data_IF_458568254113
#
_entry.id   IF_458568254113
#
_cell.length_a   1.000
_cell.length_b   1.000
_cell.length_c   1.000
_cell.angle_alpha   90.00
_cell.angle_beta   90.00
_cell.angle_gamma   90.00
#
_symmetry.space_group_name_H-M   'P 1'
#
loop_
_entity.id
_entity.type
_entity.pdbx_description
1 polymer ?
#
# COMPACT_ATOMS: atom_id res chain seq x y z
N UNK A 1 30.45 -63.80 16.17
CA UNK A 1 29.67 -62.39 15.90
C UNK A 1 30.15 -61.71 15.24
N UNK A 2 30.15 -61.35 14.00
CA UNK A 2 31.24 -60.25 13.01
C UNK A 2 30.55 -59.42 13.37
N UNK A 3 31.57 -58.36 13.57
CA UNK A 3 30.98 -56.73 13.83
C UNK A 3 31.03 -56.27 12.50
N UNK A 4 29.51 -55.57 12.41
CA UNK A 4 28.79 -54.93 11.00
C UNK A 4 29.30 -53.36 11.13
N UNK A 5 29.75 -53.16 9.88
CA UNK A 5 30.46 -51.54 10.19
C UNK A 5 29.07 -50.75 9.79
N UNK A 6 28.71 -49.67 10.89
CA UNK A 6 27.85 -48.90 10.67
C UNK A 6 27.85 -47.75 9.23
N UNK A 7 27.54 -48.29 8.17
CA UNK A 7 26.76 -47.61 7.42
C UNK A 7 25.96 -46.54 7.50
N UNK A 8 26.92 -45.31 7.40
CA UNK A 8 26.88 -43.77 7.21
C UNK A 8 26.06 -43.54 6.07
N UNK A 9 24.67 -43.43 6.18
CA UNK A 9 24.00 -43.46 4.96
C UNK A 9 23.44 -41.88 5.11
N UNK A 10 25.11 -41.21 4.35
CA UNK A 10 25.06 -40.19 3.80
C UNK A 10 24.08 -40.57 2.38
N UNK A 11 22.96 -40.26 2.09
CA UNK A 11 22.10 -40.35 1.23
C UNK A 11 22.10 -38.90 0.50
N UNK A 12 23.17 -38.70 -0.41
CA UNK A 12 23.37 -37.40 -1.05
C UNK A 12 21.86 -37.40 -1.79
N UNK A 13 21.02 -36.67 -0.89
CA UNK A 13 19.76 -36.03 -1.44
C UNK A 13 20.09 -35.88 -2.66
N UNK A 14 19.76 -36.21 -3.82
CA UNK A 14 19.50 -35.42 -5.26
C UNK A 14 18.90 -34.82 -5.36
N UNK A 15 18.79 -33.04 -4.46
CA UNK A 15 18.06 -32.49 -5.04
C UNK A 15 17.79 -32.23 -6.42
N UNK A 16 16.74 -32.77 -7.09
CA UNK A 16 16.44 -32.43 -8.23
C UNK A 16 16.25 -30.86 -8.25
N UNK A 17 17.55 -30.27 -8.80
CA UNK A 17 17.65 -29.07 -9.28
C UNK A 17 16.43 -28.64 -10.12
N UNK A 18 15.29 -28.17 -9.87
CA UNK A 18 14.63 -27.52 -10.79
C UNK A 18 15.30 -26.41 -10.92
N UNK A 19 16.09 -26.15 -12.26
CA UNK A 19 17.07 -25.35 -12.57
C UNK A 19 16.07 -23.72 -12.23
N UNK A 20 15.79 -23.55 -11.53
CA UNK A 20 15.19 -21.99 -11.33
C UNK A 20 16.42 -21.00 -11.99
N UNK A 21 17.21 -21.50 -13.04
CA UNK A 21 17.77 -20.52 -13.45
C UNK A 21 17.28 -20.31 -14.98
N UNK A 22 15.81 -19.49 -15.22
CA UNK A 22 15.43 -19.21 -16.57
C UNK A 22 14.36 -18.29 -16.31
N UNK A 23 13.77 -17.84 -15.10
CA UNK A 23 13.63 -16.40 -14.73
C UNK A 23 14.51 -15.42 -14.96
N UNK A 24 15.29 -15.12 -16.83
CA UNK A 24 16.12 -13.97 -17.02
C UNK A 24 15.09 -12.64 -15.98
N UNK A 25 15.98 -11.99 -15.36
CA UNK A 25 15.57 -10.48 -14.98
C UNK A 25 15.39 -9.80 -16.34
N UNK A 26 14.15 -9.97 -17.03
CA UNK A 26 14.24 -8.92 -17.93
C UNK A 26 13.64 -7.73 -17.08
N UNK A 27 14.76 -6.73 -17.01
CA UNK A 27 14.51 -5.62 -16.34
C UNK A 27 15.83 -5.61 -15.04
N UNK A 28 16.27 -5.90 -15.22
CA UNK A 28 18.04 -5.41 -14.81
C UNK A 28 19.35 -5.65 -16.20
N UNK A 29 18.69 -4.68 -17.02
CA UNK A 29 19.74 -4.10 -17.76
C UNK A 29 20.47 -3.13 -16.84
N UNK A 30 21.73 -3.41 -15.98
CA UNK A 30 22.81 -2.78 -15.58
C UNK A 30 23.05 -1.14 -16.95
N UNK A 31 22.26 -0.09 -16.88
CA UNK A 31 22.49 0.90 -16.84
C UNK A 31 23.86 1.71 -16.07
N UNK A 32 25.06 0.71 -15.68
CA UNK A 32 26.11 1.39 -15.19
C UNK A 32 26.66 2.37 -16.18
N UNK A 33 26.05 3.61 -16.17
CA UNK A 33 26.64 4.43 -17.17
C UNK A 33 26.37 5.65 -16.25
N UNK A 34 27.46 6.01 -15.83
CA UNK A 34 27.21 7.99 -15.76
C UNK A 34 27.06 8.31 -17.48
N UNK A 35 26.56 9.19 -17.63
CA UNK A 35 25.42 9.73 -18.65
C UNK A 35 26.70 10.26 -19.97
N UNK A 36 27.08 9.62 -20.74
CA UNK A 36 28.56 10.08 -21.93
C UNK A 36 27.28 11.14 -22.77
N UNK A 37 28.12 11.87 -23.55
CA UNK A 37 27.62 12.47 -24.23
C UNK A 37 26.63 12.55 -25.60
N UNK A 38 26.39 11.05 -25.68
CA UNK A 38 25.84 10.30 -26.81
C UNK A 38 24.48 9.67 -26.12
N UNK A 39 24.35 9.71 -25.14
CA UNK A 39 23.12 9.64 -24.00
C UNK A 39 21.98 10.96 -24.28
N UNK A 40 22.30 12.46 -24.13
CA UNK A 40 21.44 12.98 -24.28
C UNK A 40 20.44 13.39 -25.48
N UNK A 41 21.10 12.88 -26.94
CA UNK A 41 20.25 12.75 -27.92
C UNK A 41 19.25 11.47 -27.79
N UNK A 42 19.56 10.28 -27.52
CA UNK A 42 18.03 9.46 -26.92
C UNK A 42 17.18 9.93 -25.93
N UNK A 43 17.18 11.39 -25.69
CA UNK A 43 16.28 11.70 -24.30
C UNK A 43 15.44 12.87 -24.97
N UNK A 44 16.34 13.48 -25.71
CA UNK A 44 15.96 14.63 -26.50
C UNK A 44 14.89 14.61 -27.88
N UNK A 45 15.18 13.29 -28.31
CA UNK A 45 14.84 12.95 -29.53
C UNK A 45 15.47 13.56 -30.79
N UNK A 46 17.07 14.56 -30.67
CA UNK A 46 17.47 15.58 -31.10
C UNK A 46 16.77 16.81 -31.54
N UNK A 47 16.01 17.16 -30.25
CA UNK A 47 15.84 18.90 -30.01
C UNK A 47 16.53 19.29 -29.50
N UNK A 48 17.10 20.28 -30.67
CA UNK A 48 19.06 21.18 -30.02
C UNK A 48 18.08 22.45 -28.38
N UNK A 49 16.71 22.32 -28.50
CA UNK A 49 16.09 23.46 -27.44
C UNK A 49 16.31 22.38 -26.13
N UNK A 50 15.52 21.18 -26.07
CA UNK A 50 15.49 20.54 -25.02
C UNK A 50 17.06 19.83 -24.77
N UNK A 51 17.80 19.76 -25.78
CA UNK A 51 19.31 19.08 -25.43
C UNK A 51 20.13 20.37 -24.79
N UNK A 52 19.89 21.93 -24.85
CA UNK A 52 20.01 22.83 -24.16
C UNK A 52 19.61 23.06 -22.49
N UNK A 53 18.43 22.67 -22.47
CA UNK A 53 17.82 23.01 -21.24
C UNK A 53 18.39 21.83 -20.60
N UNK A 54 18.81 20.56 -21.09
CA UNK A 54 18.95 18.96 -20.49
C UNK A 54 20.61 19.25 -20.32
N UNK A 55 21.30 20.49 -20.45
CA UNK A 55 22.76 20.49 -20.34
C UNK A 55 22.71 21.80 -19.29
N UNK A 56 22.19 22.21 -19.21
CA UNK A 56 21.55 23.77 -17.87
C UNK A 56 21.10 22.57 -16.64
N UNK A 57 20.44 21.73 -16.78
CA UNK A 57 20.19 20.85 -15.45
C UNK A 57 21.22 19.96 -15.33
N UNK A 58 22.20 19.37 -16.00
CA UNK A 58 23.37 18.64 -15.16
C UNK A 58 24.51 19.47 -15.03
N UNK A 59 24.72 20.94 -15.55
CA UNK A 59 25.38 21.89 -14.86
C UNK A 59 24.70 22.02 -13.09
N UNK A 60 23.10 22.61 -13.27
CA UNK A 60 22.46 22.63 -12.07
C UNK A 60 22.88 21.59 -10.95
N UNK A 61 22.44 20.14 -11.42
CA UNK A 61 22.72 18.79 -10.33
C UNK A 61 24.21 19.01 -10.08
N UNK A 62 25.04 19.17 -10.83
CA UNK A 62 27.14 19.42 -10.32
C UNK A 62 26.97 20.25 -8.92
N UNK A 63 26.64 21.24 -9.40
CA UNK A 63 26.52 22.51 -8.49
C UNK A 63 26.04 22.36 -7.12
N UNK A 64 24.40 21.73 -7.43
CA UNK A 64 24.25 21.00 -5.98
C UNK A 64 24.63 19.92 -4.85
N UNK A 65 25.91 19.09 -6.45
CA UNK A 65 26.71 17.62 -5.80
C UNK A 65 27.82 18.80 -5.20
N UNK A 66 28.39 19.63 -5.78
CA UNK A 66 29.72 20.23 -4.84
C UNK A 66 28.95 21.13 -3.59
N UNK A 67 28.37 21.79 -3.75
CA UNK A 67 27.48 22.63 -2.54
C UNK A 67 27.07 21.32 -1.38
N UNK A 68 27.14 20.20 -1.52
CA UNK A 68 26.98 19.42 -0.12
C UNK A 68 25.44 19.05 -0.09
N UNK A 69 24.72 19.42 -1.33
CA UNK A 69 23.36 19.06 -0.99
C UNK A 69 22.48 17.36 -1.31
N UNK A 70 21.58 16.95 -1.08
CA UNK A 70 21.52 15.88 -1.31
C UNK A 70 20.65 15.31 -2.53
N UNK A 71 22.05 15.07 -3.26
CA UNK A 71 22.03 14.42 -4.67
C UNK A 71 22.42 13.37 -5.05
N UNK A 72 21.68 12.41 -5.72
CA UNK A 72 21.90 10.82 -5.96
C UNK A 72 23.38 10.73 -7.06
N UNK A 73 24.38 9.95 -6.36
CA UNK A 73 25.31 9.50 -7.08
C UNK A 73 24.92 8.84 -8.72
N UNK A 74 23.85 8.17 -9.02
CA UNK A 74 23.68 7.67 -10.18
C UNK A 74 22.38 8.18 -10.15
N UNK A 75 22.20 8.87 -11.58
CA UNK A 75 20.77 9.33 -12.34
C UNK A 75 20.22 8.91 -13.04
N UNK A 76 19.12 7.89 -13.50
CA UNK A 76 18.61 7.09 -14.32
C UNK A 76 18.33 7.67 -15.29
N UNK A 77 18.11 7.52 -16.67
CA UNK A 77 17.31 8.07 -18.03
C UNK A 77 15.84 8.65 -18.01
N UNK A 78 15.26 8.26 -17.06
CA UNK A 78 13.91 7.84 -16.69
C UNK A 78 13.68 9.24 -15.94
N UNK A 79 14.17 9.28 -14.55
CA UNK A 79 14.94 10.30 -13.92
C UNK A 79 15.47 11.86 -14.32
N UNK A 80 16.11 11.70 -15.08
CA UNK A 80 16.63 12.92 -16.61
C UNK A 80 15.19 13.51 -17.20
N UNK A 81 14.15 12.40 -17.68
CA UNK A 81 13.46 12.94 -18.68
C UNK A 81 12.11 13.46 -17.58
N UNK A 82 12.23 13.27 -15.96
CA UNK A 82 11.20 13.79 -15.24
C UNK A 82 11.56 15.56 -14.71
N UNK A 83 13.16 15.09 -14.45
CA UNK A 83 13.83 16.68 -14.63
C UNK A 83 13.51 17.53 -15.37
N UNK A 84 13.03 17.04 -16.64
CA UNK A 84 12.69 18.08 -17.65
C UNK A 84 11.53 18.36 -17.75
N UNK A 85 10.41 17.27 -17.33
CA UNK A 85 9.10 18.34 -17.07
C UNK A 85 9.26 19.16 -15.72
N UNK A 86 9.92 19.11 -14.92
CA UNK A 86 9.84 20.46 -13.90
C UNK A 86 9.99 21.36 -14.24
N UNK A 87 9.51 22.36 -14.17
CA UNK A 87 9.76 23.78 -14.45
C UNK A 87 10.84 24.54 -12.98
N UNK A 88 10.23 24.26 -12.18
CA UNK A 88 10.83 25.25 -10.78
C UNK A 88 11.83 24.43 -10.49
N UNK A 89 12.56 25.04 -9.84
CA UNK A 89 13.90 25.08 -9.39
C UNK A 89 13.88 23.88 -8.13
N UNK A 90 13.11 24.80 -7.42
CA UNK A 90 12.44 24.10 -5.88
C UNK A 90 11.95 22.71 -5.88
N UNK A 91 11.03 22.81 -7.28
CA UNK A 91 10.53 20.81 -7.54
C UNK A 91 11.77 20.36 -8.05
N UNK A 92 12.62 20.43 -8.89
CA UNK A 92 13.68 19.52 -8.71
C UNK A 92 14.64 19.22 -7.51
N UNK A 93 14.70 19.70 -6.99
CA UNK A 93 15.63 19.85 -5.58
C UNK A 93 15.15 19.33 -4.37
N UNK A 94 13.52 18.94 -4.42
CA UNK A 94 12.71 18.36 -3.69
C UNK A 94 12.77 17.11 -4.40
N UNK A 95 12.89 16.96 -5.40
CA UNK A 95 12.79 15.58 -6.72
C UNK A 95 14.36 14.60 -6.67
N UNK A 96 15.41 15.41 -5.93
CA UNK A 96 16.83 14.73 -6.81
C UNK A 96 16.66 14.51 -4.46
N UNK A 97 16.33 15.10 -3.86
CA UNK A 97 16.43 14.70 -2.03
C UNK A 97 15.43 13.61 -2.42
N UNK A 98 14.59 13.59 -2.65
CA UNK A 98 13.88 12.22 -2.74
C UNK A 98 14.88 10.86 -3.29
N UNK A 99 15.40 10.67 -4.64
CA UNK A 99 16.13 9.99 -5.41
C UNK A 99 17.15 9.87 -4.39
N UNK A 100 17.47 10.80 -3.94
CA UNK A 100 19.10 10.79 -2.84
C UNK A 100 18.84 10.04 -1.73
N UNK A 101 17.39 10.11 -1.09
CA UNK A 101 16.88 9.27 0.19
C UNK A 101 16.53 7.68 -0.06
N UNK A 102 16.19 7.70 -1.66
CA UNK A 102 15.81 6.64 -1.97
C UNK A 102 17.15 5.58 -2.14
N UNK A 103 17.82 6.06 -2.95
CA UNK A 103 19.48 5.84 -2.94
C UNK A 103 20.20 5.14 -1.86
N UNK A 104 20.56 6.12 -0.90
CA UNK A 104 20.97 5.67 0.49
C UNK A 104 20.27 4.61 1.48
N UNK A 105 18.53 4.59 1.27
CA UNK A 105 17.96 3.51 1.66
C UNK A 105 18.32 2.05 1.39
N UNK A 106 18.31 1.98 -0.19
CA UNK A 106 19.07 0.92 -0.97
C UNK A 106 20.39 0.38 -0.53
N UNK A 107 21.32 1.35 -0.36
CA UNK A 107 22.63 0.83 0.10
C UNK A 107 22.39 0.65 1.51
N UNK A 108 21.97 1.12 2.41
CA UNK A 108 21.88 0.77 3.96
C UNK A 108 21.26 -0.57 4.27
N UNK A 109 20.13 -0.95 2.80
CA UNK A 109 19.53 -2.22 3.21
C UNK A 109 20.22 -3.29 2.45
N UNK A 110 21.47 -3.25 1.52
CA UNK A 110 22.41 -3.91 1.42
C UNK A 110 23.49 -4.56 2.23
N UNK A 111 23.89 -3.40 2.81
CA UNK A 111 24.50 -3.68 3.95
C UNK A 111 24.33 -4.15 5.12
N UNK A 112 23.15 -3.76 5.48
CA UNK A 112 22.64 -4.48 6.67
C UNK A 112 22.14 -6.15 5.83
N UNK A 113 21.92 -6.15 4.75
CA UNK A 113 21.68 -7.76 4.46
C UNK A 113 23.19 -8.32 4.25
N UNK A 114 24.23 -7.78 3.86
CA UNK A 114 25.48 -8.13 3.72
C UNK A 114 26.23 -8.98 5.64
N UNK A 115 25.94 -7.53 6.06
CA UNK A 115 25.84 -7.89 7.60
C UNK A 115 25.57 -9.39 8.12
N UNK A 116 24.06 -9.43 7.72
CA UNK A 116 23.12 -10.82 8.70
C UNK A 116 23.70 -11.32 7.92
N UNK A 117 24.24 -11.62 6.56
CA UNK A 117 24.86 -13.13 5.93
C UNK A 117 25.97 -13.54 6.41
N UNK A 118 27.01 -12.49 7.00
CA UNK A 118 28.51 -12.71 7.44
C UNK A 118 27.72 -13.22 8.73
N UNK A 119 27.12 -12.50 9.41
CA UNK A 119 26.95 -13.13 11.22
C UNK A 119 26.12 -14.66 10.90
N UNK A 120 25.17 -14.83 9.63
CA UNK A 120 24.99 -16.64 9.50
C UNK A 120 26.25 -17.28 9.29
N UNK A 121 26.86 -16.92 8.52
CA UNK A 121 27.78 -18.05 7.94
C UNK A 121 28.72 -18.23 9.15
N UNK A 122 29.04 -16.84 10.15
CA UNK A 122 29.73 -17.44 11.52
C UNK A 122 29.53 -18.25 12.46
N UNK A 123 27.90 -18.89 12.40
CA UNK A 123 26.99 -19.33 13.43
C UNK A 123 26.92 -20.68 12.70
N UNK A 124 27.30 -20.95 11.80
CA UNK A 124 27.49 -22.33 10.89
C UNK A 124 28.93 -22.85 11.31
N UNK A 125 29.26 -22.66 12.61
CA UNK A 125 30.59 -23.68 12.47
C UNK A 125 29.99 -25.20 13.19
N UNK A 126 30.46 -26.18 12.70
CA UNK A 126 30.63 -27.25 12.80
C UNK A 126 31.22 -27.57 14.23
N UNK A 127 30.51 -27.68 15.56
CA UNK A 127 31.60 -28.65 16.94
C UNK A 127 32.00 -29.32 16.23
N UNK A 128 33.02 -29.69 16.56
CA UNK A 128 34.18 -31.30 16.47
C UNK A 128 33.96 -32.16 17.44
N UNK A 129 32.36 -32.03 18.12
CA UNK A 129 31.97 -33.16 19.17
C UNK A 129 30.87 -33.90 18.51
N UNK A 130 31.00 -35.25 18.58
CA UNK A 130 30.46 -36.25 17.67
C UNK A 130 29.12 -36.38 18.57
N UNK A 131 28.65 -35.41 19.39
CA UNK A 131 27.35 -35.66 19.77
C UNK A 131 26.39 -34.40 18.47
N UNK A 132 24.92 -35.20 18.89
CA UNK A 132 24.25 -34.35 18.15
C UNK A 132 23.79 -32.92 18.43
N UNK A 133 23.58 -32.48 17.36
CA UNK A 133 23.66 -30.64 17.80
C UNK A 133 21.98 -30.35 17.32
N UNK A 134 21.29 -29.85 18.16
CA UNK A 134 19.81 -29.23 17.52
C UNK A 134 19.75 -28.06 17.80
N UNK A 135 19.41 -27.56 16.28
CA UNK A 135 18.92 -26.30 16.03
C UNK A 135 18.50 -26.04 14.72
N UNK A 136 18.33 -24.99 14.28
CA UNK A 136 18.37 -24.39 12.70
C UNK A 136 19.58 -24.71 11.90
N UNK A 137 18.93 -25.75 11.21
CA UNK A 137 20.14 -26.41 10.08
C UNK A 137 21.24 -27.39 10.50
N UNK A 138 20.53 -27.77 11.95
CA UNK A 138 20.92 -29.32 12.55
C UNK A 138 20.09 -29.99 13.00
N UNK A 139 20.37 -31.14 13.56
CA UNK A 139 18.93 -31.66 13.92
C UNK A 139 17.95 -31.46 14.74
N UNK A 140 16.41 -31.44 14.55
CA UNK A 140 15.34 -31.25 14.74
C UNK A 140 14.21 -31.94 14.46
N UNK A 141 13.26 -31.86 15.93
CA UNK A 141 11.90 -32.51 15.92
C UNK A 141 11.17 -31.60 15.36
N UNK A 142 11.36 -30.37 14.73
CA UNK A 142 10.08 -29.80 14.37
C UNK A 142 10.57 -29.23 12.82
N UNK A 143 9.28 -29.62 11.62
CA UNK A 143 9.48 -29.41 10.49
C UNK A 143 9.87 -28.11 10.35
N UNK A 144 10.91 -27.82 9.65
CA UNK A 144 10.69 -26.36 8.87
C UNK A 144 9.72 -25.52 8.52
N UNK A 145 8.80 -24.58 8.62
CA UNK A 145 8.11 -24.15 7.68
C UNK A 145 8.59 -23.19 6.54
N UNK A 146 8.44 -23.20 5.38
CA UNK A 146 9.29 -22.37 4.50
C UNK A 146 8.55 -21.34 3.82
N UNK A 147 8.99 -20.14 3.44
CA UNK A 147 7.74 -18.90 2.75
C UNK A 147 7.04 -19.93 1.63
N UNK A 148 7.47 -20.52 1.30
CA UNK A 148 6.57 -21.55 -0.09
C UNK A 148 5.14 -21.67 0.98
N UNK A 149 5.94 -22.68 1.77
CA UNK A 149 4.67 -23.43 2.44
C UNK A 149 3.32 -22.58 3.05
N UNK A 150 4.05 -21.23 3.89
CA UNK A 150 3.43 -20.10 4.29
C UNK A 150 2.34 -19.60 2.84
N UNK A 151 3.13 -19.39 1.59
CA UNK A 151 2.63 -18.52 0.97
C UNK A 151 1.39 -19.80 0.27
N UNK A 152 1.68 -20.52 0.29
CA UNK A 152 0.81 -21.76 -0.06
C UNK A 152 -0.41 -21.90 0.84
N UNK A 153 -0.18 -21.53 2.17
CA UNK A 153 -1.40 -21.79 3.14
C UNK A 153 -2.51 -20.20 2.93
N UNK A 154 -1.52 -19.21 2.88
CA UNK A 154 -2.71 -18.22 2.61
C UNK A 154 -2.87 -17.84 1.09
N UNK A 155 -2.51 -18.68 0.20
CA UNK A 155 -3.24 -18.16 -1.27
C UNK A 155 -4.33 -19.54 -0.84
N UNK A 156 -4.62 -20.40 -0.38
CA UNK A 156 -5.45 -21.38 0.04
C UNK A 156 -6.31 -20.96 0.85
N UNK A 157 -6.39 -20.17 2.29
CA UNK A 157 -6.96 -19.16 2.10
C UNK A 157 -8.05 -18.51 1.48
N UNK A 158 -7.15 -17.48 0.67
CA UNK A 158 -7.79 -16.94 -0.36
C UNK A 158 -8.50 -17.81 -1.46
N UNK A 159 -8.44 -18.93 -1.97
CA UNK A 159 -9.16 -20.15 -3.07
C UNK A 159 -10.56 -20.54 -1.91
N UNK A 160 -10.38 -20.52 -0.82
CA UNK A 160 -11.60 -20.94 0.08
C UNK A 160 -12.34 -19.52 0.17
N UNK A 161 -11.90 -18.18 0.20
CA UNK A 161 -12.73 -17.60 0.04
C UNK A 161 -13.35 -17.20 -1.49
N UNK A 162 -12.62 -17.29 -2.31
CA UNK A 162 -13.04 -17.35 -3.89
C UNK A 162 -14.39 -17.97 -4.31
N UNK A 163 -14.48 -19.05 -2.94
CA UNK A 163 -15.66 -19.94 -3.57
C UNK A 163 -17.14 -19.98 -2.45
N UNK A 164 -16.56 -19.46 -1.50
CA UNK A 164 -17.79 -19.20 -0.03
C UNK A 164 -17.38 -17.94 0.48
N UNK A 165 -16.49 -17.09 -0.06
CA UNK A 165 -16.29 -15.84 1.08
C UNK A 165 -17.57 -14.72 0.69
N UNK A 166 -17.46 -13.84 1.43
CA UNK A 166 -18.72 -12.45 0.90
C UNK A 166 -17.88 -11.85 0.04
N UNK A 167 -18.32 -11.56 -1.21
CA UNK A 167 -17.40 -10.55 -2.43
C UNK A 167 -17.60 -9.21 -1.71
N UNK A 168 -16.20 -8.35 -2.39
CA UNK A 168 -15.91 -7.17 -2.30
C UNK A 168 -15.18 -6.47 -3.38
N UNK A 169 -15.70 -5.51 -3.67
CA UNK A 169 -15.10 -5.07 -5.36
C UNK A 169 -14.47 -3.34 -4.95
N UNK A 170 -13.53 -3.61 -6.03
CA UNK A 170 -12.13 -1.94 -5.90
C UNK A 170 -12.56 -1.82 -7.31
N UNK A 171 -12.97 -0.73 -7.13
CA UNK A 171 -13.68 -0.17 -8.79
C UNK A 171 -12.42 1.01 -9.01
N UNK A 172 -11.83 0.48 -10.06
CA UNK A 172 -10.70 1.25 -10.50
C UNK A 172 -10.88 1.57 -11.53
N UNK A 173 -11.94 2.57 -11.73
CA UNK A 173 -12.56 3.68 -12.75
C UNK A 173 -12.04 4.71 -12.93
N UNK A 174 -10.93 4.96 -11.89
CA UNK A 174 -10.79 6.72 -11.43
C UNK A 174 -9.48 6.59 -12.24
N UNK A 175 -8.75 6.11 -13.28
CA UNK A 175 -7.69 6.17 -13.41
C UNK A 175 -7.25 7.67 -14.42
N UNK A 176 -8.40 8.15 -14.87
CA UNK A 176 -8.73 9.69 -15.34
C UNK A 176 -8.57 10.72 -14.54
N UNK A 177 -9.40 10.07 -13.38
CA UNK A 177 -9.78 11.49 -12.28
C UNK A 177 -8.23 11.53 -11.59
N UNK A 178 -6.49 11.04 -11.71
CA UNK A 178 -5.37 10.89 -10.53
C UNK A 178 -4.66 11.31 -11.83
N UNK A 179 -4.07 12.18 -11.05
CA UNK A 179 -2.17 12.16 -11.31
C UNK A 179 -1.44 11.39 -11.31
N UNK A 180 -0.77 10.69 -12.24
CA UNK A 180 0.45 9.87 -12.25
C UNK A 180 0.55 9.33 -10.93
N UNK A 181 1.27 10.34 -10.17
CA UNK A 181 1.56 10.16 -9.02
C UNK A 181 0.73 9.40 -7.78
N UNK A 182 -0.81 10.07 -8.45
CA UNK A 182 -1.74 9.71 -7.11
C UNK A 182 -2.14 7.87 -8.07
N UNK A 183 -1.98 7.88 -9.39
CA UNK A 183 -2.44 6.35 -9.79
C UNK A 183 -1.67 5.60 -9.40
N UNK A 184 -0.06 6.19 -9.51
CA UNK A 184 0.93 5.08 -8.68
C UNK A 184 1.36 5.27 -7.21
N UNK A 185 0.21 5.71 -6.29
CA UNK A 185 0.28 5.58 -5.01
C UNK A 185 -1.00 3.95 -4.48
N UNK A 186 -2.10 4.82 -6.00
CA UNK A 186 -3.22 3.60 -5.90
C UNK A 186 -2.93 2.60 -5.89
N UNK A 187 -1.71 2.17 -6.90
CA UNK A 187 -1.45 0.66 -7.35
C UNK A 187 -0.76 0.08 -6.34
N UNK A 188 0.00 0.95 -5.23
CA UNK A 188 0.50 0.47 -4.27
C UNK A 188 -0.68 0.38 -2.74
N UNK A 189 -1.50 1.27 -2.72
CA UNK A 189 -2.56 0.85 -2.05
C UNK A 189 -3.26 -0.81 -1.94
N UNK A 190 -3.10 -0.72 -3.81
CA UNK A 190 -3.98 -1.90 -4.03
C UNK A 190 -3.29 -3.43 -3.72
N UNK A 191 -1.63 -3.28 -3.63
CA UNK A 191 -0.50 -4.18 -3.47
C UNK A 191 -1.32 -4.47 -1.61
N UNK A 192 -1.16 -3.42 -1.04
CA UNK A 192 -1.04 -3.11 0.42
C UNK A 192 -2.61 -4.07 1.26
N UNK A 193 -3.63 -3.35 0.25
CA UNK A 193 -5.34 -4.24 0.14
C UNK A 193 -5.01 -5.58 -0.02
N UNK A 194 -4.79 -6.02 -0.80
CA UNK A 194 -4.35 -7.85 -1.56
C UNK A 194 -3.72 -8.49 -0.17
N UNK A 195 -2.65 -7.77 0.22
CA UNK A 195 -1.53 -8.49 1.41
C UNK A 195 -2.15 -8.51 2.61
N UNK A 196 -3.06 -7.42 3.13
CA UNK A 196 -4.06 -7.37 4.28
C UNK A 196 -5.21 -8.40 4.00
N UNK A 197 -5.94 -8.83 2.76
CA UNK A 197 -6.77 -9.07 2.98
C UNK A 197 -6.43 -10.55 3.14
N UNK A 198 -5.39 -11.06 2.33
CA UNK A 198 -4.71 -12.47 2.31
C UNK A 198 -4.06 -13.14 3.52
N UNK A 199 -4.07 -11.88 4.31
CA UNK A 199 -3.18 -12.46 5.57
C UNK A 199 -4.34 -12.69 6.84
N UNK A 200 -5.51 -12.04 6.63
CA UNK A 200 -6.64 -12.10 7.59
C UNK A 200 -6.86 -13.18 7.67
N UNK A 201 -7.81 -13.90 8.56
CA UNK A 201 -8.10 -15.57 8.73
C UNK A 201 -9.27 -15.02 8.26
N UNK A 202 -10.55 -14.60 8.11
CA UNK A 202 -11.53 -14.97 6.84
C UNK A 202 -11.62 -13.55 5.79
N UNK A 203 -10.78 -13.94 4.81
CA UNK A 203 -10.57 -12.83 3.77
C UNK A 203 -11.87 -12.96 3.53
N UNK A 204 -11.97 -11.37 2.49
CA UNK A 204 -12.91 -11.04 1.48
C UNK A 204 -12.63 -11.90 0.08
N UNK A 205 -13.53 -12.36 -0.98
CA UNK A 205 -13.47 -12.82 -2.52
C UNK A 205 -12.99 -11.22 -3.25
N UNK A 206 -12.21 -10.74 -3.20
CA UNK A 206 -11.22 -9.69 -3.88
C UNK A 206 -11.88 -9.23 -5.22
N UNK A 207 -12.52 -8.79 -6.36
CA UNK A 207 -12.72 -8.13 -7.49
C UNK A 207 -12.39 -6.74 -7.99
N UNK A 208 -10.99 -6.91 -8.42
CA UNK A 208 -11.06 -5.64 -9.49
C UNK A 208 -11.66 -5.39 -10.70
N UNK A 209 -13.18 -4.44 -10.27
CA UNK A 209 -13.39 -4.13 -11.81
C UNK A 209 -13.48 -2.87 -12.33
N UNK A 210 -13.39 -2.55 -13.76
CA UNK A 210 -12.86 -1.69 -14.46
C UNK A 210 -11.20 -1.72 -14.44
N UNK A 211 -10.71 -2.45 -14.05
CA UNK A 211 -9.58 -2.59 -13.84
C UNK A 211 -8.60 -2.60 -15.43
N UNK A 212 -8.34 -1.44 -16.18
CA UNK A 212 -8.01 -1.92 -17.16
C UNK A 212 -6.27 -2.00 -17.38
N UNK A 213 -5.82 -2.87 -17.74
CA UNK A 213 -4.42 -3.07 -17.54
C UNK A 213 -3.41 -2.23 -18.24
N UNK A 214 -3.97 -1.37 -18.73
CA UNK A 214 -2.88 -0.27 -19.05
C UNK A 214 -3.25 0.91 -18.67
N UNK A 215 -3.68 1.20 -17.37
CA UNK A 215 -3.89 1.87 -16.87
C UNK A 215 -2.61 2.23 -15.79
N UNK A 216 -2.30 3.10 -15.58
CA UNK A 216 -1.22 3.61 -14.48
C UNK A 216 -1.28 2.98 -13.11
N UNK A 217 -2.38 2.94 -12.28
CA UNK A 217 -2.98 2.15 -10.97
C UNK A 217 -2.65 0.87 -11.40
N UNK A 218 -2.64 0.03 -12.61
CA UNK A 218 -2.54 -1.42 -12.93
C UNK A 218 -1.47 -1.70 -13.01
N UNK A 219 -0.48 -0.85 -13.88
CA UNK A 219 0.75 -1.20 -14.14
C UNK A 219 1.70 -1.15 -12.75
N UNK A 220 1.43 -0.35 -11.56
CA UNK A 220 1.75 -0.31 -10.97
C UNK A 220 1.53 -1.17 -9.55
N UNK A 221 0.14 -2.04 -9.71
CA UNK A 221 0.23 -2.91 -9.34
C UNK A 221 0.50 -4.49 -9.29
N UNK A 222 0.73 -4.65 -10.55
CA UNK A 222 1.63 -5.43 -11.31
C UNK A 222 3.19 -5.53 -11.30
N UNK A 223 3.52 -3.95 -11.18
CA UNK A 223 4.85 -3.87 -10.81
C UNK A 223 5.48 -4.41 -9.55
N UNK A 224 4.61 -3.98 -8.67
CA UNK A 224 4.44 -4.63 -7.25
C UNK A 224 4.09 -6.03 -7.32
N UNK A 225 3.46 -7.30 -7.89
CA UNK A 225 3.08 -8.02 -8.05
C UNK A 225 3.20 -8.91 -9.26
N UNK A 226 4.95 -9.38 -9.67
CA UNK A 226 4.79 -9.55 -11.28
C UNK A 226 3.97 -11.18 -11.68
N UNK A 227 3.19 -11.96 -10.27
CA UNK A 227 2.27 -12.84 -11.25
C UNK A 227 1.10 -12.92 -10.69
N UNK A 228 0.50 -11.43 -10.90
CA UNK A 228 -0.47 -11.16 -11.03
C UNK A 228 -1.69 -11.47 -11.94
N UNK A 229 -1.51 -11.65 -12.86
CA UNK A 229 -2.18 -12.15 -14.37
C UNK A 229 -1.85 -13.38 -14.31
N UNK A 230 -1.29 -14.31 -13.57
CA UNK A 230 -0.97 -16.16 -13.64
C UNK A 230 -2.44 -16.69 -13.49
N UNK A 231 -2.99 -17.74 -14.28
CA UNK A 231 -4.06 -17.70 -13.77
C UNK A 231 -4.45 -18.86 -12.60
N UNK A 232 -3.66 -19.15 -11.83
CA UNK A 232 -2.96 -19.38 -10.61
C UNK A 232 -3.49 -18.56 -9.42
N UNK A 233 -3.16 -17.26 -9.74
CA UNK A 233 -3.42 -16.46 -9.04
C UNK A 233 -4.44 -15.83 -8.09
N UNK A 234 -4.37 -16.03 -6.84
CA UNK A 234 -5.84 -15.75 -6.16
C UNK A 234 -6.59 -14.50 -5.45
N UNK A 235 -6.69 -13.90 -7.41
CA UNK A 235 -7.90 -12.84 -7.03
C UNK A 235 -8.18 -12.19 -8.63
N UNK A 236 -9.72 -11.65 -8.27
CA UNK A 236 -10.41 -11.79 -9.41
C UNK A 236 -9.99 -9.85 -10.00
N UNK A 237 -9.63 -10.01 -11.34
CA UNK A 237 -9.23 -8.72 -12.15
C UNK A 237 -10.35 -8.64 -13.02
N UNK A 238 -10.78 -7.69 -13.88
CA UNK A 238 -11.97 -7.58 -14.89
C UNK A 238 -11.48 -6.25 -15.19
N UNK A 239 -11.75 -6.14 -16.65
CA UNK A 239 -12.19 -4.82 -17.20
C UNK A 239 -13.72 -4.24 -17.28
N UNK A 240 -14.81 -5.78 -17.19
CA UNK A 240 -16.23 -5.22 -17.05
C UNK A 240 -16.28 -4.06 -15.95
N UNK A 241 -17.57 -3.65 -16.21
CA UNK A 241 -18.50 -3.02 -15.25
C UNK A 241 -18.93 -3.98 -14.03
N UNK A 242 -18.88 -3.78 -12.94
CA UNK A 242 -19.53 -4.45 -10.97
C UNK A 242 -21.06 -4.65 -11.88
N UNK A 243 -21.88 -3.71 -12.18
CA UNK A 243 -22.85 -4.24 -12.93
C UNK A 243 -23.60 -5.36 -13.42
N UNK A 244 -22.42 -5.49 -14.50
CA UNK A 244 -22.60 -6.83 -15.63
C UNK A 244 -22.41 -7.93 -14.86
N UNK A 245 -21.70 -7.88 -13.28
CA UNK A 245 -21.11 -9.19 -12.86
C UNK A 245 -22.39 -9.38 -11.67
N UNK A 246 -22.66 -8.06 -10.70
CA UNK A 246 -23.57 -8.43 -9.83
C UNK A 246 -24.65 -7.69 -9.55
N UNK A 247 -25.82 -8.18 -9.09
CA UNK A 247 -27.37 -8.08 -9.04
C UNK A 247 -27.09 -6.92 -8.09
N UNK A 248 -27.55 -5.56 -8.75
CA UNK A 248 -27.33 -4.15 -8.35
C UNK A 248 -28.19 -4.04 -6.81
N UNK A 249 -29.15 -4.72 -6.88
CA UNK A 249 -30.16 -4.52 -5.62
C UNK A 249 -29.09 -5.23 -3.96
N UNK A 250 -28.09 -5.84 -4.28
CA UNK A 250 -27.25 -6.60 -3.47
C UNK A 250 -26.26 -5.42 -3.34
N UNK A 251 -25.69 -4.19 -3.81
CA UNK A 251 -24.77 -3.81 -4.05
C UNK A 251 -25.17 -2.32 -3.03
N UNK A 252 -23.69 -2.22 -2.31
CA UNK A 252 -24.03 -0.73 -1.62
C UNK A 252 -22.33 -0.40 -1.92
N UNK A 253 -22.18 1.08 -2.35
CA UNK A 253 -21.40 1.38 -3.14
C UNK A 253 -21.09 2.52 -1.38
N UNK A 254 -19.82 2.34 -1.05
CA UNK A 254 -19.14 3.12 0.57
C UNK A 254 -18.32 4.12 -0.56
N UNK A 255 -18.91 5.43 0.45
CA UNK A 255 -18.36 6.56 -0.31
C UNK A 255 -18.46 7.56 0.84
N UNK A 256 -17.19 8.65 1.31
CA UNK A 256 -17.13 9.14 2.58
C UNK A 256 -18.16 10.43 2.90
N UNK A 257 -18.80 11.05 1.54
CA UNK A 257 -19.31 12.18 1.11
C UNK A 257 -21.03 11.75 1.24
N UNK A 258 -21.38 10.33 1.52
CA UNK A 258 -22.97 10.25 1.60
C UNK A 258 -23.63 10.50 3.07
N UNK A 259 -24.69 10.72 2.90
CA UNK A 259 -25.56 11.18 4.20
C UNK A 259 -25.22 10.12 5.08
N UNK A 260 -26.02 8.68 4.47
CA UNK A 260 -26.20 7.73 5.15
C UNK A 260 -25.02 6.90 5.87
N UNK A 261 -25.30 6.54 7.08
CA UNK A 261 -24.01 5.39 8.01
C UNK A 261 -24.31 4.11 8.34
N UNK A 262 -23.33 3.51 7.90
CA UNK A 262 -23.26 2.21 7.74
C UNK A 262 -23.17 1.74 9.17
N UNK A 263 -24.31 1.24 9.87
CA UNK A 263 -25.03 1.06 11.29
C UNK A 263 -24.19 -0.21 11.97
N UNK A 264 -24.91 -0.75 10.66
CA UNK A 264 -24.56 -2.88 11.03
C UNK A 264 -23.97 -2.68 9.79
N UNK A 265 -23.49 -3.84 9.67
CA UNK A 265 -22.49 -4.78 8.56
C UNK A 265 -23.31 -5.77 8.43
N UNK A 266 -23.68 -6.05 6.86
CA UNK A 266 -24.54 -6.40 6.21
C UNK A 266 -23.75 -7.39 5.65
N UNK A 267 -23.82 -9.18 5.87
CA UNK A 267 -22.87 -9.98 5.13
C UNK A 267 -22.95 -10.43 4.37
N UNK A 268 -24.68 -10.22 3.67
CA UNK A 268 -25.10 -10.41 1.81
C UNK A 268 -24.78 -9.33 1.24
N UNK A 269 -24.52 -7.99 1.21
CA UNK A 269 -24.37 -7.07 0.75
C UNK A 269 -23.15 -7.44 -0.21
N UNK A 270 -22.73 -6.96 -1.21
CA UNK A 270 -21.11 -6.37 -1.92
C UNK A 270 -21.42 -5.14 -1.97
N UNK A 271 -20.03 -5.01 -1.21
CA UNK A 271 -19.72 -3.68 -1.28
C UNK A 271 -18.78 -3.47 -1.93
N UNK A 272 -18.59 -1.76 -2.25
CA UNK A 272 -17.72 -0.90 -3.57
C UNK A 272 -16.56 -0.19 -2.79
N UNK A 273 -15.67 0.36 -3.25
CA UNK A 273 -14.80 0.70 -3.04
C UNK A 273 -13.98 1.74 -4.12
N UNK A 274 -14.15 2.67 -4.19
CA UNK A 274 -13.60 3.50 -4.76
C UNK A 274 -11.98 3.42 -5.14
N UNK A 275 -10.96 2.57 -5.86
CA UNK A 275 -10.08 2.90 -6.12
C UNK A 275 -9.24 4.01 -6.13
N UNK A 276 -9.34 4.68 -5.63
CA UNK A 276 -8.88 6.28 -6.11
C UNK A 276 -8.04 6.90 -4.65
N UNK A 277 -6.90 7.96 -5.17
CA UNK A 277 -6.08 8.80 -4.07
C UNK A 277 -6.56 10.22 -4.76
N UNK A 278 -7.05 11.00 -3.35
CA UNK A 278 -7.66 12.47 -3.77
C UNK A 278 -7.20 13.23 -2.56
N UNK A 279 -5.51 12.98 -3.04
CA UNK A 279 -4.47 14.35 -2.19
C UNK A 279 -5.01 15.35 -2.68
N UNK A 280 -5.18 15.59 -4.34
CA UNK A 280 -5.15 16.97 -5.20
C UNK A 280 -6.32 17.85 -5.02
N UNK A 281 -7.21 16.74 -5.10
CA UNK A 281 -9.02 16.77 -5.60
C UNK A 281 -9.63 16.38 -4.66
N UNK A 282 -10.73 17.08 -3.80
CA UNK A 282 -11.60 16.28 -2.50
C UNK A 282 -13.09 16.66 -3.23
N UNK A 283 -13.29 16.35 -4.81
CA UNK A 283 -14.19 16.01 -5.63
C UNK A 283 -15.25 14.70 -5.09
N UNK A 284 -16.17 14.83 -4.54
CA UNK A 284 -17.08 13.93 -4.76
C UNK A 284 -17.15 12.73 -5.83
N UNK A 285 -16.51 12.12 -5.99
CA UNK A 285 -16.55 11.45 -7.67
C UNK A 285 -17.15 10.30 -7.30
N UNK A 286 -16.98 9.45 -6.55
CA UNK A 286 -17.50 8.04 -6.32
C UNK A 286 -19.32 8.07 -5.48
N UNK A 287 -19.09 9.55 -4.99
CA UNK A 287 -20.71 9.48 -4.56
C UNK A 287 -21.92 9.95 -5.81
N UNK A 288 -20.71 11.01 -6.70
CA UNK A 288 -21.52 11.07 -8.11
C UNK A 288 -21.94 10.14 -8.67
N UNK A 289 -21.26 9.07 -8.99
CA UNK A 289 -20.89 7.33 -9.71
C UNK A 289 -21.92 7.03 -9.24
N UNK A 290 -22.06 6.65 -7.82
CA UNK A 290 -22.97 5.53 -7.07
C UNK A 290 -24.60 6.35 -7.42
N UNK A 291 -24.83 7.48 -7.37
CA UNK A 291 -25.92 8.55 -7.58
C UNK A 291 -26.21 8.38 -9.00
N UNK A 292 -25.56 8.29 -9.94
CA UNK A 292 -25.77 8.58 -11.59
C UNK A 292 -26.09 6.76 -11.70
N UNK A 293 -25.88 5.72 -10.89
CA UNK A 293 -25.70 4.37 -11.41
C UNK A 293 -27.41 3.76 -9.91
N UNK A 294 -27.79 5.05 -9.54
CA UNK A 294 -28.78 4.72 -8.75
C UNK A 294 -28.73 3.81 -7.62
N UNK A 295 -27.42 3.33 -6.65
CA UNK A 295 -26.94 2.23 -6.25
C UNK A 295 -27.56 2.50 -4.73
N UNK A 296 -27.55 2.08 -3.89
CA UNK A 296 -27.26 2.39 -2.44
C UNK A 296 -25.84 2.26 -2.19
N UNK A 297 -26.18 4.03 -0.99
CA UNK A 297 -25.03 4.14 -0.82
C UNK A 297 -24.58 4.22 0.74
N UNK A 298 -23.45 3.93 1.18
CA UNK A 298 -23.06 4.37 3.02
C UNK A 298 -21.83 5.16 2.91
N UNK A 299 -21.54 5.83 4.15
CA UNK A 299 -20.32 6.27 4.98
C UNK A 299 -20.23 5.26 6.06
N UNK A 300 -19.04 4.97 6.38
CA UNK A 300 -17.94 4.50 7.70
C UNK A 300 -19.07 5.42 8.84
N UNK A 301 -19.37 4.83 9.69
CA UNK A 301 -19.82 5.98 11.11
C UNK A 301 -18.44 6.61 11.91
N UNK A 302 -17.63 7.24 10.96
CA UNK A 302 -16.47 7.35 11.60
C UNK A 302 -16.76 8.46 12.75
N UNK A 303 -17.80 9.21 12.65
CA UNK A 303 -18.34 10.33 13.45
C UNK A 303 -18.74 10.45 15.00
N UNK A 304 -19.33 8.77 15.03
CA UNK A 304 -19.97 8.34 16.26
C UNK A 304 -18.93 7.85 16.98
N UNK A 305 -17.93 7.42 16.60
CA UNK A 305 -17.03 6.51 17.40
C UNK A 305 -15.76 7.15 17.39
N UNK A 306 -14.95 8.01 16.96
CA UNK A 306 -14.04 8.50 16.78
C UNK A 306 -14.29 9.87 16.75
N UNK A 307 -13.36 10.88 17.84
CA UNK A 307 -13.26 11.79 18.22
C UNK A 307 -11.98 12.83 16.97
N UNK A 308 -12.29 13.35 16.05
CA UNK A 308 -11.73 14.10 14.94
C UNK A 308 -10.40 15.36 15.66
N UNK A 309 -9.34 15.18 15.89
CA UNK A 309 -8.03 16.36 16.00
C UNK A 309 -8.10 17.00 14.60
N UNK A 310 -7.70 18.76 15.70
CA UNK A 310 -7.32 19.63 14.60
C UNK A 310 -6.75 19.05 12.84
N UNK A 311 -7.37 18.91 11.92
CA UNK A 311 -6.61 18.99 10.77
C UNK A 311 -7.06 18.06 10.34
N UNK A 312 -7.30 16.69 11.11
CA UNK A 312 -7.78 15.12 10.80
C UNK A 312 -8.54 15.11 9.53
N UNK A 313 -7.92 14.93 8.87
CA UNK A 313 -9.12 14.32 7.05
C UNK A 313 -9.36 12.74 7.46
N UNK A 314 -11.39 13.16 7.13
CA UNK A 314 -11.79 11.95 7.41
C UNK A 314 -11.90 10.69 5.98
N UNK A 315 -11.21 11.18 5.57
CA UNK A 315 -10.76 10.28 3.84
C UNK A 315 -9.82 9.58 4.12
N UNK A 316 -9.77 8.11 3.92
CA UNK A 316 -9.41 7.15 4.13
C UNK A 316 -8.73 6.13 3.43
N UNK A 317 -7.56 5.87 3.38
CA UNK A 317 -6.93 5.15 2.56
C UNK A 317 -7.67 3.70 1.85
N UNK A 318 -7.01 3.17 0.77
CA UNK A 318 -8.40 1.85 0.46
C UNK A 318 -7.62 0.80 1.04
N UNK A 319 -6.53 0.82 2.18
CA UNK A 319 -5.90 -0.30 2.53
C UNK A 319 -6.96 0.16 3.84
N UNK A 320 -7.04 1.15 4.71
CA UNK A 320 -7.70 1.36 6.05
C UNK A 320 -9.05 1.27 5.70
N UNK A 321 -9.55 1.04 4.90
CA UNK A 321 -11.24 0.76 4.82
C UNK A 321 -10.99 -0.81 4.89
N UNK A 322 -10.38 -1.28 3.93
CA UNK A 322 -10.09 -3.23 3.88
C UNK A 322 -9.90 -3.69 5.30
N UNK A 323 -9.21 -2.77 6.31
CA UNK A 323 -8.85 -3.60 7.01
C UNK A 323 -10.18 -3.39 8.53
N UNK A 324 -10.89 -2.60 7.79
CA UNK A 324 -11.54 -1.75 8.84
C UNK A 324 -12.68 -2.54 8.57
N UNK A 325 -13.17 -3.55 7.26
CA UNK A 325 -14.25 -4.17 6.78
C UNK A 325 -14.21 -5.43 6.95
N UNK A 326 -12.55 -5.80 7.40
CA UNK A 326 -12.76 -7.48 7.54
C UNK A 326 -12.66 -7.46 9.41
N UNK A 327 -12.31 -6.20 9.96
CA UNK A 327 -12.37 -6.79 11.39
C UNK A 327 -14.04 -6.27 11.59
N UNK A 328 -14.72 -5.91 11.01
CA UNK A 328 -16.19 -5.07 11.09
C UNK A 328 -16.85 -6.61 10.98
N UNK A 329 -16.82 -7.52 9.76
CA UNK A 329 -17.38 -8.78 9.33
C UNK A 329 -16.81 -9.94 10.37
N UNK A 330 -15.72 -9.87 10.61
CA UNK A 330 -15.24 -10.91 11.70
C UNK A 330 -15.93 -10.83 13.08
N UNK A 331 -15.75 -9.53 13.56
CA UNK A 331 -16.13 -8.81 15.18
C UNK A 331 -17.77 -8.69 15.67
N UNK A 332 -18.24 -7.78 14.18
CA UNK A 332 -19.48 -6.98 14.48
C UNK A 332 -18.78 -5.72 15.10
N UNK A 333 -18.04 -5.48 15.86
CA UNK A 333 -17.59 -4.36 16.76
C UNK A 333 -17.00 -3.29 16.02
N UNK A 334 -17.43 -2.16 15.94
CA UNK A 334 -16.71 -0.79 15.13
C UNK A 334 -15.68 -0.26 16.23
N UNK A 335 -15.73 -0.83 17.37
CA UNK A 335 -14.48 -0.04 18.38
C UNK A 335 -13.26 -0.71 18.44
N UNK A 336 -13.65 -2.24 17.92
CA UNK A 336 -12.14 -2.75 17.20
C UNK A 336 -11.81 -2.59 15.63
N UNK A 337 -12.81 -3.05 14.70
CA UNK A 337 -12.22 -2.50 13.53
C UNK A 337 -11.73 -0.76 12.96
N UNK A 338 -12.46 0.15 13.98
CA UNK A 338 -11.63 1.73 13.92
C UNK A 338 -10.38 1.89 14.49
N UNK A 339 -9.83 0.61 14.92
CA UNK A 339 -8.11 1.00 15.53
C UNK A 339 -7.21 1.14 14.72
N UNK A 340 -7.80 0.33 13.39
CA UNK A 340 -6.76 0.96 12.08
C UNK A 340 -6.90 2.21 11.35
N UNK A 341 -7.75 3.32 12.17
CA UNK A 341 -7.56 4.51 11.69
C UNK A 341 -6.28 5.05 12.60
N UNK A 342 -5.71 6.00 11.54
CA UNK A 342 -4.30 6.20 12.20
C UNK A 342 -4.76 7.34 13.54
N UNK A 343 -3.90 6.75 14.46
CA UNK A 343 -4.01 7.95 15.61
C UNK A 343 -3.56 9.27 15.13
N UNK A 344 -2.77 9.67 14.58
CA UNK A 344 -2.48 10.80 14.28
C UNK A 344 -3.77 11.96 13.98
N UNK A 345 -4.58 11.33 13.10
CA UNK A 345 -5.61 11.59 13.02
C UNK A 345 -6.92 11.69 13.97
N UNK A 346 -6.63 11.29 14.79
CA UNK A 346 -7.86 11.75 15.98
C UNK A 346 -7.07 12.49 17.51
N UNK A 347 -8.45 13.07 17.98
CA UNK A 347 -7.81 14.28 18.81
C UNK A 347 -7.42 13.65 19.92
N UNK A 348 -6.03 14.47 20.70
CA UNK A 348 -5.56 13.71 21.85
C UNK A 348 -6.35 13.90 23.13
N UNK A 349 -6.44 13.30 23.92
CA UNK A 349 -7.35 12.90 25.32
C UNK A 349 -7.37 14.94 26.06
N UNK A 350 -6.04 15.26 25.70
CA UNK A 350 -6.20 16.61 26.14
C UNK A 350 -7.14 17.79 25.61
N UNK A 351 -6.96 17.38 23.99
CA UNK A 351 -7.58 17.79 23.05
C UNK A 351 -9.49 17.55 23.22
N UNK A 352 -9.53 16.37 23.88
CA UNK A 352 -11.18 16.10 24.21
C UNK A 352 -11.16 16.87 25.55
N UNK A 353 -10.30 17.38 26.27
CA UNK A 353 -10.75 17.81 27.81
C UNK A 353 -10.64 19.19 27.36
N UNK A 354 -9.91 20.13 26.86
CA UNK A 354 -9.92 21.24 26.50
C UNK A 354 -11.45 21.51 25.82
N UNK A 355 -12.10 20.75 24.88
CA UNK A 355 -12.80 20.93 24.34
C UNK A 355 -14.75 21.09 24.89
N UNK A 356 -14.16 20.20 26.03
CA UNK A 356 -15.18 19.60 26.99
C UNK A 356 -15.51 21.07 27.71
N UNK A 357 -14.56 21.35 28.06
CA UNK A 357 -14.10 22.69 29.14
C UNK A 357 -15.12 24.02 28.59
N UNK A 358 -14.50 24.20 27.19
CA UNK A 358 -14.88 24.91 26.17
C UNK A 358 -16.38 25.31 26.08
N UNK A 359 -17.12 23.93 25.89
CA UNK A 359 -18.49 23.94 25.89
C UNK A 359 -19.13 24.37 27.03
N UNK A 360 -18.69 23.80 28.20
CA UNK A 360 -19.65 23.88 29.38
C UNK A 360 -19.09 25.38 29.98
N UNK A 361 -18.17 26.20 29.15
CA UNK A 361 -18.13 27.55 29.69
C UNK A 361 -19.04 28.25 29.09
N UNK A 362 -19.20 27.85 27.32
CA UNK A 362 -20.11 28.73 26.75
C UNK A 362 -21.86 28.72 27.31
N UNK A 363 -21.48 27.19 27.93
CA UNK A 363 -23.34 26.90 27.81
C UNK A 363 -23.66 27.55 29.76
N UNK A 364 -22.73 27.59 29.87
CA UNK A 364 -22.51 28.85 31.08
C UNK A 364 -22.88 30.15 31.03
N UNK A 365 -22.00 31.21 29.70
CA UNK A 365 -22.06 32.05 29.31
C UNK A 365 -23.35 32.29 28.66
N UNK A 366 -23.92 31.74 28.26
CA UNK A 366 -25.44 31.50 27.38
C UNK A 366 -26.99 31.25 28.68
N UNK A 367 -26.33 30.30 29.31
CA UNK A 367 -27.49 30.73 30.66
C UNK A 367 -27.64 31.86 31.17
N UNK A 368 -25.90 32.73 31.42
CA UNK A 368 -26.13 34.02 32.50
C UNK A 368 -26.86 35.12 31.22
N UNK A 369 -26.44 34.96 30.21
CA UNK A 369 -26.76 35.98 29.16
C UNK A 369 -28.53 36.31 29.03
N UNK A 370 -29.46 34.44 29.00
CA UNK A 370 -30.97 34.35 28.95
C UNK A 370 -30.95 34.88 30.52
N UNK A 371 -30.97 34.36 31.50
CA UNK A 371 -31.30 34.73 32.92
C UNK A 371 -31.07 36.23 33.10
N UNK A 372 -30.12 37.38 32.33
CA UNK A 372 -30.30 38.45 32.50
C UNK A 372 -30.90 39.45 31.54
N UNK A 373 -31.61 38.49 30.52
CA UNK A 373 -32.26 39.41 29.61
C UNK A 373 -33.70 39.09 30.05
N UNK A 374 -34.00 38.09 30.94
CA UNK A 374 -35.39 38.02 31.68
C UNK A 374 -35.57 38.93 32.58
N UNK A 375 -34.80 39.59 33.66
CA UNK A 375 -34.51 40.20 34.74
C UNK A 375 -34.74 41.82 34.04
N UNK A 376 -34.55 42.25 32.90
CA UNK A 376 -34.94 43.52 32.44
C UNK A 376 -36.27 43.97 31.55
N UNK A 377 -37.23 42.95 31.61
CA UNK A 377 -38.57 43.18 31.73
C UNK A 377 -39.67 43.14 32.89
N UNK A 378 -38.95 43.68 33.46
CA UNK A 378 -39.91 43.80 34.90
C UNK A 378 -38.94 45.24 36.16
N UNK A 379 -38.86 46.16 35.07
CA UNK A 379 -38.63 47.55 35.64
C UNK A 379 -38.99 48.60 34.77
#
# INVERSE_FOLDING_TARGET
MEDLPAVSLYVKRNTHNINVQQSQNICDTTEEGSIENSDFTSITNGDPVLEKKLKILFLEVEVLRQSGHRVPENIKLRQWKELLTMETRTGRRKYLSYIFGVEKSQENRKKKKAELKQQRGDDIKVPENNHLIYGLGHNTMLLRVYDSTINHFYNSKLIQAMQFGQKLVLDCSYDSHMTVREAMNCGKQLTYTFSDNRSHDSPFDLYLCNARREGNTMKQFVKSIPTLYDPDFPINITEKHYLELFPKENIVYLTPHCREEMREFDHDAIYIIGAMVDKANDEPLSLAKAKREGLKMAKLPLDRYLAWGAGGSKSLTLNQVIKILLDIRASGSWDKALQHVPRRKLASAKDIQERSSKEVEKSKQQLQYSFKDRSSKYY
#
